data_IF_580105567311
#
_entry.id   IF_580105567311
#
_cell.length_a   1.000
_cell.length_b   1.000
_cell.length_c   1.000
_cell.angle_alpha   90.00
_cell.angle_beta   90.00
_cell.angle_gamma   90.00
#
_symmetry.space_group_name_H-M   'P 1'
#
loop_
_entity.id
_entity.type
_entity.pdbx_description
1 polymer ?
#
# COMPACT_ATOMS: atom_id res chain seq x y z
N UNK A 1 -15.37 -24.75 8.18
CA UNK A 1 -16.50 -24.44 8.21
C UNK A 1 -18.27 -24.67 8.57
N UNK A 2 -18.76 -25.75 7.88
CA UNK A 2 -19.67 -25.83 8.25
C UNK A 2 -19.16 -26.24 9.85
N UNK A 3 -18.21 -27.24 9.95
CA UNK A 3 -18.21 -27.67 11.65
C UNK A 3 -18.02 -26.96 12.55
N UNK A 4 -17.36 -25.49 11.90
CA UNK A 4 -17.48 -24.59 13.01
C UNK A 4 -16.05 -24.05 13.42
N UNK A 5 -14.67 -25.17 13.33
CA UNK A 5 -13.76 -25.74 13.24
C UNK A 5 -12.97 -24.19 12.19
N UNK A 6 -12.51 -23.18 13.18
CA UNK A 6 -12.23 -21.58 12.44
C UNK A 6 -11.68 -21.25 13.31
N UNK A 7 -10.70 -19.87 13.19
CA UNK A 7 -10.58 -18.68 13.72
C UNK A 7 -10.93 -17.83 12.89
N UNK A 8 -11.47 -16.22 13.57
CA UNK A 8 -11.35 -15.45 13.59
C UNK A 8 -10.09 -14.60 13.29
N UNK A 9 -9.62 -14.16 12.74
CA UNK A 9 -8.30 -13.22 12.54
C UNK A 9 -8.88 -11.40 12.35
N UNK A 10 -8.84 -10.62 13.07
CA UNK A 10 -8.95 -9.53 12.80
C UNK A 10 -7.77 -8.73 11.65
N UNK A 11 -8.00 -7.86 10.75
CA UNK A 11 -6.95 -7.78 9.75
C UNK A 11 -7.05 -6.22 9.54
N UNK A 12 -5.97 -5.38 9.64
CA UNK A 12 -6.15 -3.93 9.22
C UNK A 12 -6.44 -3.95 7.59
N UNK A 13 -7.31 -2.93 7.40
CA UNK A 13 -7.33 -2.06 6.28
C UNK A 13 -6.92 -0.67 6.02
N UNK A 14 -6.91 -0.21 4.54
CA UNK A 14 -6.76 1.24 4.38
C UNK A 14 -8.21 1.72 4.37
N UNK A 15 -8.37 3.32 4.48
CA UNK A 15 -9.27 4.06 4.19
C UNK A 15 -8.33 5.10 3.08
N UNK A 16 -9.00 5.28 1.83
CA UNK A 16 -8.36 6.42 0.88
C UNK A 16 -9.79 7.13 0.61
N UNK A 17 -8.92 8.98 0.71
CA UNK A 17 -10.13 9.54 0.44
C UNK A 17 -9.30 10.44 -1.17
N UNK A 18 -9.63 10.47 -2.32
CA UNK A 18 -8.91 11.21 -3.50
C UNK A 18 -10.30 12.57 -3.08
N UNK A 19 -9.58 13.30 -3.31
CA UNK A 19 -10.11 14.81 -3.31
C UNK A 19 -10.03 15.52 -3.95
N UNK A 20 -10.74 15.90 -5.32
CA UNK A 20 -10.87 16.91 -6.52
C UNK A 20 -11.52 17.90 -6.26
N UNK A 21 -11.44 18.84 -7.26
CA UNK A 21 -11.76 20.15 -7.35
C UNK A 21 -13.42 20.27 -7.29
N UNK A 22 -13.94 18.78 -7.73
CA UNK A 22 -15.55 18.68 -8.12
C UNK A 22 -15.99 17.74 -6.72
N UNK A 23 -15.22 16.84 -6.36
CA UNK A 23 -15.43 16.32 -5.44
C UNK A 23 -14.62 15.14 -4.55
N UNK A 24 -15.14 14.68 -3.40
CA UNK A 24 -14.52 13.79 -2.19
C UNK A 24 -15.05 12.38 -3.22
N UNK A 25 -14.03 11.42 -3.12
CA UNK A 25 -14.33 9.77 -2.83
C UNK A 25 -13.50 9.10 -2.08
N UNK A 26 -14.49 8.28 -1.43
CA UNK A 26 -13.57 7.04 -0.44
C UNK A 26 -13.49 5.91 -1.59
N UNK A 27 -12.10 5.59 -0.66
CA UNK A 27 -11.96 4.06 -1.13
C UNK A 27 -11.64 3.36 0.20
N UNK A 28 -11.67 1.61 -0.15
CA UNK A 28 -11.02 0.80 1.03
C UNK A 28 -10.41 0.15 0.38
N UNK A 29 -9.22 -0.39 0.92
CA UNK A 29 -8.62 -1.43 0.54
C UNK A 29 -7.50 -2.04 1.40
N UNK A 30 -7.57 -3.39 1.39
CA UNK A 30 -7.06 -4.43 2.21
C UNK A 30 -5.69 -4.75 2.31
N UNK A 31 -4.76 -4.43 0.67
CA UNK A 31 -3.48 -4.56 1.05
C UNK A 31 -3.13 -3.31 0.38
N UNK A 32 -3.27 -2.39 -0.25
CA UNK A 32 -2.68 -1.42 -0.56
C UNK A 32 -3.27 -0.60 -1.61
N UNK A 33 -3.07 0.75 -1.57
CA UNK A 33 -3.06 1.99 -2.14
C UNK A 33 -2.07 2.55 -3.28
N UNK A 34 -2.31 2.56 -4.12
CA UNK A 34 -0.83 2.55 -5.17
C UNK A 34 -1.56 4.18 -6.00
N UNK A 35 -0.52 5.54 -6.09
CA UNK A 35 -0.49 6.26 -7.21
C UNK A 35 0.50 5.67 -8.34
N UNK A 36 0.32 5.65 -9.46
CA UNK A 36 0.59 5.39 -10.69
C UNK A 36 0.79 6.12 -11.68
N UNK A 37 1.85 6.48 -12.54
CA UNK A 37 2.12 7.62 -13.64
C UNK A 37 1.26 7.07 -14.52
N UNK A 38 0.52 6.06 -14.63
CA UNK A 38 -0.18 5.12 -15.61
C UNK A 38 0.88 4.76 -17.03
N UNK A 39 -0.08 4.78 -18.17
CA UNK A 39 1.29 4.39 -19.18
C UNK A 39 1.79 5.37 -20.19
N UNK A 40 2.24 6.37 -19.69
CA UNK A 40 3.38 7.49 -19.90
C UNK A 40 4.76 6.82 -19.20
N UNK A 41 5.64 7.45 -20.20
CA UNK A 41 7.22 7.02 -20.15
C UNK A 41 7.91 7.62 -19.01
N UNK A 42 7.69 9.18 -18.77
CA UNK A 42 8.21 9.92 -17.54
C UNK A 42 7.60 9.73 -16.43
N UNK A 43 8.20 9.47 -15.49
CA UNK A 43 8.24 9.82 -14.02
C UNK A 43 6.88 10.96 -13.70
N UNK A 44 7.12 10.85 -12.68
CA UNK A 44 5.96 11.78 -11.59
C UNK A 44 6.34 12.38 -10.17
N UNK A 45 5.93 13.37 -10.18
CA UNK A 45 6.76 13.96 -8.85
C UNK A 45 5.68 14.09 -8.27
N UNK A 46 6.25 13.49 -6.70
CA UNK A 46 4.53 12.86 -5.79
C UNK A 46 5.50 13.31 -4.03
N UNK A 47 4.81 14.27 -3.76
CA UNK A 47 5.05 15.07 -2.47
C UNK A 47 4.13 14.40 -1.49
N UNK A 48 4.97 13.85 -0.23
CA UNK A 48 4.19 12.92 0.48
C UNK A 48 3.98 14.03 2.01
N UNK A 49 3.20 13.99 3.06
CA UNK A 49 3.38 14.23 4.15
C UNK A 49 2.40 13.73 4.71
N UNK A 50 3.32 13.66 6.54
CA UNK A 50 2.65 12.20 7.50
C UNK A 50 2.11 13.29 8.60
N UNK A 51 1.05 13.34 9.03
CA UNK A 51 0.27 14.89 9.82
C UNK A 51 0.37 15.97 9.42
N UNK A 52 -0.09 16.56 8.04
CA UNK A 52 0.69 17.32 7.73
C UNK A 52 2.01 17.63 7.70
N UNK A 53 3.25 17.35 8.34
CA UNK A 53 4.60 17.37 8.19
C UNK A 53 5.03 16.82 6.83
N UNK A 54 5.48 17.86 6.24
CA UNK A 54 6.57 17.56 4.62
C UNK A 54 7.57 15.92 5.19
N UNK A 55 6.99 15.36 4.10
CA UNK A 55 8.54 14.19 4.64
C UNK A 55 9.23 14.04 3.24
N UNK A 56 8.40 14.34 1.99
CA UNK A 56 9.93 13.78 1.08
C UNK A 56 9.16 14.01 -0.56
N UNK A 57 9.63 14.90 -1.45
CA UNK A 57 8.99 14.30 -2.53
C UNK A 57 9.57 13.72 -3.33
N UNK A 58 8.92 12.17 -3.83
CA UNK A 58 9.66 11.26 -4.49
C UNK A 58 9.63 11.36 -6.25
N UNK A 59 10.63 11.24 -6.81
CA UNK A 59 10.53 11.06 -8.37
C UNK A 59 10.87 9.94 -9.07
N UNK A 60 9.69 9.38 -9.58
CA UNK A 60 8.71 7.81 -9.18
C UNK A 60 8.51 7.66 -10.56
N UNK A 61 7.87 6.34 -10.26
CA UNK A 61 7.02 6.04 -11.43
C UNK A 61 5.67 5.68 -10.69
N UNK A 62 5.73 5.57 -9.17
CA UNK A 62 4.49 5.50 -8.57
C UNK A 62 4.83 5.77 -7.11
N UNK A 63 4.05 5.63 -5.91
CA UNK A 63 3.98 5.34 -4.48
C UNK A 63 3.22 4.24 -4.19
N UNK A 64 3.43 3.48 -3.17
CA UNK A 64 2.29 2.27 -2.60
C UNK A 64 2.60 3.02 -1.00
N UNK A 65 1.06 2.47 -1.10
CA UNK A 65 0.49 3.05 0.45
C UNK A 65 0.09 1.68 0.94
N UNK A 66 0.81 0.78 1.35
CA UNK A 66 0.06 -0.54 2.42
C UNK A 66 0.03 -1.02 3.68
N UNK A 67 -1.24 -2.12 3.53
CA UNK A 67 -1.03 -2.15 4.69
C UNK A 67 0.00 -3.73 5.51
N UNK A 68 -0.06 -4.55 6.33
CA UNK A 68 1.21 -5.18 6.49
C UNK A 68 0.91 -6.19 5.81
N UNK A 69 -0.62 -6.84 5.82
CA UNK A 69 -0.77 -7.82 4.89
C UNK A 69 -0.61 -7.55 3.64
N UNK A 70 -0.58 -6.45 2.80
CA UNK A 70 -0.61 -5.63 1.55
C UNK A 70 1.45 -5.84 1.17
N UNK A 71 2.18 -6.01 2.61
CA UNK A 71 3.37 -6.05 2.17
C UNK A 71 3.95 -6.54 1.36
N UNK A 72 3.60 -7.97 1.59
CA UNK A 72 3.58 -9.31 0.62
C UNK A 72 3.34 -9.39 -1.15
N UNK A 73 2.51 -8.20 -1.35
CA UNK A 73 1.63 -7.99 -2.54
C UNK A 73 2.74 -6.76 -2.95
N UNK A 74 2.34 -5.86 -3.82
CA UNK A 74 2.98 -5.14 -4.69
C UNK A 74 3.96 -4.34 -4.50
N UNK A 75 3.82 -3.91 -2.67
CA UNK A 75 5.23 -3.21 -1.79
C UNK A 75 6.46 -4.06 -1.99
N UNK A 76 6.31 -5.54 -1.87
CA UNK A 76 7.24 -6.34 -1.82
C UNK A 76 7.86 -6.25 -3.17
N UNK A 77 7.00 -6.44 -4.09
CA UNK A 77 7.61 -6.35 -5.44
C UNK A 77 8.29 -5.13 -5.48
N UNK A 78 8.39 -3.93 -4.97
CA UNK A 78 8.71 -2.75 -5.06
C UNK A 78 9.58 -2.26 -4.47
N UNK A 79 10.53 -3.40 -3.41
CA UNK A 79 11.35 -3.34 -2.49
C UNK A 79 11.16 -3.15 -1.25
N UNK A 80 9.81 -3.08 -0.81
CA UNK A 80 9.10 -2.71 -0.13
C UNK A 80 9.71 -4.11 1.15
N UNK A 81 9.57 -3.97 2.62
CA UNK A 81 10.08 -5.09 3.67
C UNK A 81 8.91 -5.78 3.63
N UNK A 82 9.17 -7.40 3.91
CA UNK A 82 8.33 -7.85 5.20
C UNK A 82 7.75 -7.36 6.26
N UNK A 83 6.45 -7.46 6.49
CA UNK A 83 6.03 -7.23 7.67
C UNK A 83 5.28 -7.89 8.46
N UNK A 84 4.97 -8.64 9.48
CA UNK A 84 4.07 -9.45 10.18
C UNK A 84 2.65 -9.06 9.94
N UNK A 85 1.86 -9.90 10.01
CA UNK A 85 0.39 -9.04 9.51
C UNK A 85 -0.55 -8.59 10.51
N UNK A 86 0.38 -8.89 11.83
CA UNK A 86 -0.38 -8.56 13.14
C UNK A 86 0.61 -6.99 14.09
N UNK A 87 1.51 -6.40 13.23
CA UNK A 87 1.66 -5.62 13.03
C UNK A 87 0.87 -4.39 13.21
N UNK A 88 0.58 -3.20 13.81
CA UNK A 88 0.42 -1.64 13.60
C UNK A 88 0.84 -0.47 13.00
N UNK A 89 0.95 -1.00 11.69
CA UNK A 89 1.85 -0.06 10.78
C UNK A 89 1.21 0.58 9.46
N UNK A 90 1.45 1.42 8.57
CA UNK A 90 1.42 1.63 7.65
C UNK A 90 2.62 1.61 6.37
N UNK A 91 3.19 1.06 5.64
CA UNK A 91 4.17 1.40 4.99
C UNK A 91 3.95 1.99 3.47
N UNK A 92 5.19 2.81 3.88
CA UNK A 92 4.77 3.77 2.30
C UNK A 92 6.30 3.18 1.24
N UNK A 93 5.97 2.94 0.18
CA UNK A 93 6.95 2.66 -1.01
C UNK A 93 6.83 3.04 -2.18
N UNK A 94 8.26 3.60 -2.32
CA UNK A 94 8.27 4.23 -4.09
C UNK A 94 8.42 3.17 -4.89
N UNK A 95 7.51 2.98 -5.86
CA UNK A 95 7.63 2.21 -6.99
C UNK A 95 9.40 3.00 -8.13
N UNK A 96 9.83 2.20 -8.39
CA UNK A 96 10.92 2.90 -9.49
C UNK A 96 11.86 4.08 -8.91
N UNK A 97 11.71 4.81 -7.81
CA UNK A 97 12.44 6.08 -8.12
C UNK A 97 13.81 5.99 -8.64
N UNK A 98 13.87 7.17 -8.47
CA UNK A 98 15.43 7.99 -9.66
C UNK A 98 16.33 8.26 -8.85
N UNK A 99 16.17 8.76 -7.47
CA UNK A 99 16.90 8.87 -6.32
C UNK A 99 17.50 7.59 -5.38
N UNK A 100 18.64 7.33 -5.92
CA UNK A 100 19.27 6.02 -4.94
C UNK A 100 19.04 5.82 -3.46
N UNK A 101 19.01 7.33 -2.54
CA UNK A 101 18.42 7.37 -1.23
C UNK A 101 17.40 7.16 -1.01
N UNK A 102 16.30 7.32 -1.70
CA UNK A 102 14.46 6.63 -1.02
C UNK A 102 14.55 5.46 -0.93
N UNK A 103 14.16 5.20 -0.04
CA UNK A 103 13.53 3.75 0.87
C UNK A 103 12.09 3.64 1.58
N UNK A 104 12.30 2.59 1.36
CA UNK A 104 10.68 2.21 2.08
C UNK A 104 10.17 2.60 3.40
N UNK A 105 9.42 3.24 3.94
CA UNK A 105 9.04 3.67 5.23
C UNK A 105 7.69 3.40 6.05
N UNK A 106 8.08 2.41 6.98
CA UNK A 106 7.26 2.20 8.08
C UNK A 106 6.77 3.06 9.43
N UNK A 107 5.66 3.13 9.04
CA UNK A 107 5.03 4.62 10.06
C UNK A 107 3.62 3.85 11.19
N UNK A 108 3.11 4.45 12.43
CA UNK A 108 2.59 3.97 13.34
C UNK A 108 1.48 4.10 12.45
N UNK A 109 0.31 3.11 12.77
CA UNK A 109 -0.96 2.98 11.92
C UNK A 109 -2.13 4.25 12.27
N UNK A 110 -1.76 4.90 13.07
CA UNK A 110 -2.59 6.41 13.77
C UNK A 110 -2.72 7.54 13.10
N UNK A 111 -1.16 7.52 11.68
CA UNK A 111 -0.37 8.19 11.35
C UNK A 111 -1.94 8.32 9.84
N UNK A 112 -2.17 9.82 9.37
CA UNK A 112 -2.47 10.22 8.01
C UNK A 112 -1.30 10.28 6.79
N UNK A 113 -1.31 9.81 5.94
CA UNK A 113 -0.24 10.01 5.00
C UNK A 113 -1.32 11.27 3.33
N UNK A 114 -0.74 12.13 3.35
CA UNK A 114 -1.11 13.04 2.27
C UNK A 114 -0.29 13.02 1.21
N UNK A 115 -0.91 12.94 -0.11
CA UNK A 115 0.23 12.72 -1.16
C UNK A 115 -0.73 13.40 -2.39
N UNK A 116 0.16 14.04 -2.93
CA UNK A 116 0.35 15.47 -4.07
C UNK A 116 1.07 14.69 -4.63
N UNK A 117 0.44 15.07 -6.54
CA UNK A 117 1.79 14.71 -7.38
C UNK A 117 1.13 15.85 -8.62
N UNK A 118 1.92 15.58 -9.41
CA UNK A 118 2.24 16.14 -10.51
C UNK A 118 2.76 15.17 -11.87
N UNK A 119 2.43 15.38 -12.74
CA UNK A 119 2.77 14.98 -13.93
C UNK A 119 2.44 15.63 -14.93
N UNK A 120 3.84 15.80 -15.96
CA UNK A 120 3.98 16.62 -17.13
C UNK A 120 2.66 16.19 -18.12
N UNK A 121 2.19 14.93 -18.23
CA UNK A 121 0.99 13.86 -19.36
C UNK A 121 -0.35 14.73 -18.62
N UNK A 122 -0.60 15.35 -16.52
CA UNK A 122 -2.05 15.85 -16.69
C UNK A 122 -2.59 14.89 -16.20
N UNK A 123 -2.05 13.35 -16.41
CA UNK A 123 -2.84 12.33 -15.61
C UNK A 123 -1.99 11.20 -15.01
N UNK A 124 -2.73 10.79 -14.07
CA UNK A 124 -2.10 9.77 -13.02
C UNK A 124 -3.30 8.74 -12.72
N UNK A 125 -2.65 7.44 -12.10
CA UNK A 125 -3.73 6.18 -11.80
C UNK A 125 -3.63 6.21 -10.35
N UNK A 126 -4.44 6.42 -9.83
CA UNK A 126 -4.99 5.73 -8.50
C UNK A 126 -5.53 4.31 -8.56
N UNK A 127 -5.00 3.81 -7.51
CA UNK A 127 -6.06 2.19 -7.17
C UNK A 127 -5.78 1.76 -6.04
N UNK A 128 -6.86 1.30 -5.75
CA UNK A 128 -7.06 0.71 -4.54
C UNK A 128 -7.29 -1.20 -4.75
N UNK A 129 -6.38 -2.22 -4.08
CA UNK A 129 -6.33 -3.28 -4.16
C UNK A 129 -6.08 -3.80 -5.63
N UNK A 130 -5.81 -2.58 -6.46
CA UNK A 130 -5.41 -2.93 -7.98
C UNK A 130 -6.56 -3.25 -8.80
N UNK A 131 -7.76 -2.97 -8.13
CA UNK A 131 -9.11 -2.87 -8.73
C UNK A 131 -9.68 -1.90 -9.33
N UNK A 132 -9.78 -0.95 -7.62
CA UNK A 132 -10.65 0.42 -8.02
C UNK A 132 -9.49 1.45 -8.62
N UNK A 133 -9.48 2.08 -9.91
CA UNK A 133 -8.90 2.72 -10.78
C UNK A 133 -9.76 3.77 -11.09
N UNK A 134 -9.30 4.99 -10.68
CA UNK A 134 -9.27 6.46 -10.13
C UNK A 134 -8.55 6.94 -11.41
N UNK A 135 -8.70 7.91 -11.94
CA UNK A 135 -7.79 9.24 -12.55
C UNK A 135 -7.49 10.25 -11.66
N UNK A 136 -6.32 10.39 -11.73
CA UNK A 136 -6.14 11.86 -10.63
C UNK A 136 -5.14 12.66 -11.54
N UNK A 137 -5.56 13.93 -11.42
CA UNK A 137 -4.91 15.35 -11.72
C UNK A 137 -4.22 15.78 -11.02
N UNK A 138 -3.22 16.54 -11.53
CA UNK A 138 -1.94 17.75 -11.16
C UNK A 138 -2.93 18.60 -9.92
N UNK A 139 -2.84 18.80 -8.69
CA UNK A 139 -3.81 19.64 -7.77
C UNK A 139 -4.22 18.51 -7.13
N UNK A 140 -5.10 17.25 -7.63
CA UNK A 140 -5.78 16.86 -6.34
C UNK A 140 -5.06 16.03 -5.43
N UNK A 141 -5.52 15.70 -4.19
CA UNK A 141 -4.78 15.30 -2.76
C UNK A 141 -5.64 13.34 -2.77
N UNK A 142 -4.72 13.11 -2.30
CA UNK A 142 -5.40 11.47 -1.79
C UNK A 142 -4.51 11.79 -0.51
N UNK A 143 -6.12 11.35 0.60
CA UNK A 143 -5.19 11.35 1.99
C UNK A 143 -5.74 9.57 2.38
N UNK A 144 -4.44 9.05 3.15
CA UNK A 144 -4.74 7.58 3.14
C UNK A 144 -4.17 7.15 4.47
N UNK A 145 -5.15 6.43 5.22
CA UNK A 145 -5.13 6.06 6.97
C UNK A 145 -5.57 4.78 6.97
N UNK A 146 -5.48 4.64 8.22
CA UNK A 146 -6.27 2.99 8.71
C UNK A 146 -7.77 3.35 8.44
N UNK A 147 -8.17 2.54 8.04
CA UNK A 147 -10.01 2.48 7.55
C UNK A 147 -10.05 1.72 9.46
N UNK A 148 -11.43 2.77 9.85
CA UNK A 148 -12.37 2.18 11.26
C UNK A 148 -12.85 1.36 11.25
N UNK A 149 -12.96 0.24 9.92
CA UNK A 149 -13.34 -1.13 10.14
C UNK A 149 -12.33 -1.68 9.62
N UNK A 150 -11.55 -2.96 10.48
CA UNK A 150 -10.69 -3.86 9.90
C UNK A 150 -11.87 -5.20 8.75
N UNK A 151 -11.11 -5.92 8.15
CA UNK A 151 -11.43 -7.10 7.55
C UNK A 151 -11.13 -8.47 8.46
N UNK A 152 -12.22 -8.68 8.53
CA UNK A 152 -13.06 -10.31 9.49
C UNK A 152 -12.16 -11.47 8.40
N UNK A 153 -11.14 -12.33 8.79
CA UNK A 153 -10.69 -12.89 7.81
C UNK A 153 -11.07 -14.58 8.59
N UNK A 154 -11.94 -15.39 7.89
CA UNK A 154 -11.71 -16.99 8.69
C UNK A 154 -10.70 -17.98 8.15
N UNK A 155 -9.58 -17.94 9.28
CA UNK A 155 -8.84 -18.89 9.09
C UNK A 155 -9.20 -20.74 9.33
N UNK A 156 -9.30 -21.58 8.17
CA UNK A 156 -9.54 -22.85 8.38
C UNK A 156 -8.24 -23.64 8.35
N UNK A 157 -6.93 -23.02 8.05
CA UNK A 157 -5.94 -23.78 8.27
C UNK A 157 -5.24 -23.30 9.72
N UNK A 158 -4.82 -24.32 10.87
CA UNK A 158 -3.73 -23.81 11.71
C UNK A 158 -1.81 -23.76 11.10
N UNK A 159 -1.94 -23.48 9.88
CA UNK A 159 -0.85 -22.83 9.31
C UNK A 159 -0.47 -21.81 9.68
N UNK A 160 0.57 -21.55 9.96
CA UNK A 160 1.21 -19.76 10.57
C UNK A 160 1.53 -18.99 9.57
N UNK A 161 1.49 -18.08 9.97
CA UNK A 161 1.79 -16.96 8.98
C UNK A 161 3.33 -17.10 8.43
N UNK A 162 4.10 -17.82 8.60
CA UNK A 162 5.58 -18.08 8.60
C UNK A 162 6.07 -19.23 7.50
N UNK A 163 4.92 -20.19 8.02
CA UNK A 163 4.75 -20.88 7.42
C UNK A 163 4.72 -21.30 5.56
N UNK A 164 3.11 -20.30 5.88
CA UNK A 164 2.99 -19.94 4.26
C UNK A 164 4.12 -18.85 3.23
N UNK A 165 4.77 -18.35 4.52
CA UNK A 165 5.90 -16.95 4.08
C UNK A 165 7.23 -18.28 3.81
N UNK A 166 7.29 -19.09 4.04
CA UNK A 166 7.99 -19.67 3.69
C UNK A 166 8.01 -20.66 2.77
N UNK A 167 6.59 -21.57 2.32
CA UNK A 167 5.97 -22.41 1.01
C UNK A 167 5.94 -21.58 -0.31
N UNK A 168 5.28 -20.10 -0.06
CA UNK A 168 5.35 -19.20 -1.10
C UNK A 168 6.45 -18.27 -1.70
N UNK A 169 7.10 -18.37 -0.55
CA UNK A 169 8.37 -17.52 -1.30
C UNK A 169 9.84 -18.66 -1.74
N UNK A 170 9.76 -20.20 -1.41
CA UNK A 170 10.95 -21.00 -1.16
C UNK A 170 11.84 -20.50 -0.24
N UNK A 171 11.25 -20.17 0.94
CA UNK A 171 12.32 -19.22 1.80
C UNK A 171 13.10 -20.41 2.68
N UNK A 172 14.07 -20.45 2.70
CA UNK A 172 15.35 -21.44 3.20
C UNK A 172 15.05 -22.80 2.71
N UNK A 173 14.50 -22.99 1.58
CA UNK A 173 15.22 -24.34 0.43
C UNK A 173 16.36 -24.03 0.59
N UNK A 174 17.23 -24.20 0.63
CA UNK A 174 18.92 -24.92 0.41
C UNK A 174 18.60 -26.32 -0.24
N UNK A 175 18.47 -26.44 -1.41
CA UNK A 175 18.64 -28.02 -1.81
C UNK A 175 19.80 -28.77 -2.08
N UNK A 176 21.17 -27.97 -0.67
CA UNK A 176 22.18 -28.52 -0.26
C UNK A 176 22.53 -29.10 0.73
N UNK A 177 21.30 -28.85 1.20
CA UNK A 177 21.09 -29.78 2.53
C UNK A 177 20.25 -31.20 3.03
#
# INVERSE_FOLDING_TARGET
LIAGNYEVESRMALEAVLSTAKRKRQYYAFNDVVLDKGGVPRTIFIETYIDDEYLNTYNADGIIVSTPTGSTAYSLSAGGPLLSPDMNSLLITPICPHSLSQRPLAIKEDKVIKIKAWSESGRMLFSADGQKVAVVTTGDIIEVRKSPDPVRLVKCSGKSFYQVLRTKLNWGEDKKL
#
